data_IF_976752255410
#
_entry.id   IF_976752255410
#
_cell.length_a   1.000
_cell.length_b   1.000
_cell.length_c   1.000
_cell.angle_alpha   90.00
_cell.angle_beta   90.00
_cell.angle_gamma   90.00
#
_symmetry.space_group_name_H-M   'P 1'
#
loop_
_entity.id
_entity.type
_entity.pdbx_description
1 polymer ?
#
# COMPACT_ATOMS: atom_id res chain seq x y z
N UNK A 1 -3.14 13.72 22.74
CA UNK A 1 -4.13 14.42 21.88
C UNK A 1 -5.43 13.84 21.75
N UNK A 2 -6.26 14.19 22.21
CA UNK A 2 -7.96 13.69 21.35
C UNK A 2 -8.04 14.09 20.36
N UNK A 3 -8.53 13.40 19.50
CA UNK A 3 -9.13 14.14 17.91
C UNK A 3 -10.29 15.06 18.76
N UNK A 4 -10.34 15.89 18.18
CA UNK A 4 -11.63 17.08 18.05
C UNK A 4 -12.99 16.07 17.68
N UNK A 5 -13.82 16.45 18.26
CA UNK A 5 -15.18 16.06 17.80
C UNK A 5 -15.89 16.20 16.83
N UNK A 6 -16.40 15.78 16.08
CA UNK A 6 -16.57 16.16 14.30
C UNK A 6 -18.17 16.09 14.97
N UNK A 7 -18.83 17.41 14.39
CA UNK A 7 -20.14 17.46 14.47
C UNK A 7 -20.53 18.31 13.25
N UNK A 8 -21.78 18.93 12.94
CA UNK A 8 -22.37 19.08 11.71
C UNK A 8 -21.85 20.43 11.80
N UNK A 9 -21.70 21.78 12.98
CA UNK A 9 -20.95 22.24 12.84
C UNK A 9 -20.09 22.73 12.24
N UNK A 10 -18.34 22.16 13.20
CA UNK A 10 -17.53 21.80 12.32
C UNK A 10 -17.63 21.28 11.04
N UNK A 11 -17.70 20.61 10.81
CA UNK A 11 -18.20 20.15 8.66
C UNK A 11 -18.71 20.94 7.90
N UNK A 12 -19.56 21.85 8.11
CA UNK A 12 -20.34 23.04 7.63
C UNK A 12 -18.96 24.26 7.31
N UNK A 13 -18.05 24.23 8.40
CA UNK A 13 -17.11 25.04 8.50
C UNK A 13 -15.77 25.01 7.81
N UNK A 14 -15.60 23.55 6.62
CA UNK A 14 -14.70 23.12 6.03
C UNK A 14 -14.60 23.42 4.75
N UNK A 15 -13.74 23.91 4.37
CA UNK A 15 -13.42 24.52 2.71
C UNK A 15 -13.24 23.02 2.05
N UNK A 16 -13.17 22.30 2.30
CA UNK A 16 -12.55 20.80 2.10
C UNK A 16 -13.14 19.53 2.55
N UNK A 17 -13.66 18.59 2.22
CA UNK A 17 -13.57 17.34 2.78
C UNK A 17 -13.14 16.29 2.09
N UNK A 18 -11.81 15.74 2.35
CA UNK A 18 -11.20 14.78 1.55
C UNK A 18 -11.25 13.04 2.54
N UNK A 19 -11.55 12.43 1.43
CA UNK A 19 -11.53 10.95 2.15
C UNK A 19 -10.27 10.22 1.62
N UNK A 20 -9.59 9.28 2.80
CA UNK A 20 -8.86 8.76 2.51
C UNK A 20 -8.77 6.94 2.78
N UNK A 21 -9.04 6.25 1.31
CA UNK A 21 -9.59 5.06 1.47
C UNK A 21 -8.55 3.91 1.75
N UNK A 22 -8.69 2.94 2.62
CA UNK A 22 -7.77 2.17 3.29
C UNK A 22 -7.72 0.94 2.36
N UNK A 23 -6.93 -0.58 2.58
CA UNK A 23 -7.32 -1.70 1.92
C UNK A 23 -8.75 -2.21 1.95
N UNK A 24 -9.63 -1.90 2.55
CA UNK A 24 -11.01 -2.59 2.99
C UNK A 24 -11.79 -2.06 1.80
N UNK A 25 -11.00 -0.62 1.35
CA UNK A 25 -12.35 -0.02 0.00
C UNK A 25 -11.83 -0.52 -0.82
N UNK A 26 -10.18 -0.49 -1.35
CA UNK A 26 -10.06 -1.37 -2.62
C UNK A 26 -10.24 -2.67 -2.54
N UNK A 27 -10.43 -3.89 -1.44
CA UNK A 27 -10.92 -5.03 -1.55
C UNK A 27 -12.59 -5.06 -1.96
N UNK A 28 -13.23 -4.11 -1.45
CA UNK A 28 -14.96 -3.80 -1.74
C UNK A 28 -15.07 -3.65 -3.41
N UNK A 29 -13.79 -2.58 -3.80
CA UNK A 29 -13.83 -2.40 -4.71
C UNK A 29 -13.23 -4.11 -6.31
N UNK A 30 -12.73 -4.79 -5.57
CA UNK A 30 -12.11 -5.83 -6.37
C UNK A 30 -13.09 -6.84 -5.86
N UNK A 31 -14.00 -7.12 -5.17
CA UNK A 31 -14.67 -8.08 -4.86
C UNK A 31 -16.06 -7.90 -5.87
N UNK A 32 -15.91 -6.48 -6.66
CA UNK A 32 -17.42 -6.36 -8.05
C UNK A 32 -16.80 -7.44 -8.65
N UNK A 33 -15.94 -7.51 -9.07
CA UNK A 33 -15.50 -8.35 -9.94
C UNK A 33 -14.39 -7.44 -11.39
N UNK A 34 -14.15 -6.29 -10.78
CA UNK A 34 -12.62 -5.51 -11.60
C UNK A 34 -12.12 -5.73 -11.46
N UNK A 35 -11.25 -5.69 -12.93
CA UNK A 35 -9.58 -5.75 -13.12
C UNK A 35 -8.89 -4.54 -12.97
N UNK A 36 -9.61 -3.93 -13.05
CA UNK A 36 -8.81 -2.60 -12.63
C UNK A 36 -9.19 -1.72 -11.99
N UNK A 37 -9.03 -0.82 -10.65
CA UNK A 37 -9.59 -0.48 -9.74
C UNK A 37 -8.52 1.24 -9.81
N UNK A 38 -9.62 2.55 -9.70
CA UNK A 38 -8.68 3.97 -10.15
C UNK A 38 -9.22 4.29 -8.81
N UNK A 39 -8.06 4.61 -7.59
CA UNK A 39 -8.51 5.18 -6.62
C UNK A 39 -8.29 6.52 -6.70
N UNK A 40 -9.13 7.82 -6.54
CA UNK A 40 -8.18 8.95 -6.12
C UNK A 40 -7.51 9.19 -5.03
N UNK A 41 -8.11 8.79 -3.43
CA UNK A 41 -7.08 9.06 -2.47
C UNK A 41 -7.11 7.97 -1.32
N UNK A 42 -5.36 7.25 -1.43
CA UNK A 42 -5.40 5.78 -0.65
C UNK A 42 -4.33 6.26 0.25
N UNK A 43 -4.30 5.36 1.06
CA UNK A 43 -2.98 4.79 1.68
C UNK A 43 -2.10 4.18 0.71
N UNK A 44 -0.82 5.07 0.21
CA UNK A 44 0.04 4.19 -0.55
C UNK A 44 0.29 2.72 -0.52
N UNK A 45 0.49 2.34 0.56
CA UNK A 45 0.79 0.73 1.09
C UNK A 45 -0.67 -0.24 1.23
N UNK A 46 -1.86 0.80 1.15
CA UNK A 46 -3.27 0.12 0.58
C UNK A 46 -3.35 -0.78 -0.65
N UNK A 47 -2.65 -0.07 -1.33
CA UNK A 47 -2.86 -0.71 -3.15
C UNK A 47 -2.12 -2.05 -3.25
N UNK A 48 -1.47 -1.78 -2.38
CA UNK A 48 -0.40 -3.37 -2.97
C UNK A 48 -0.93 -4.19 -1.50
N UNK A 49 -1.28 -4.05 -0.57
CA UNK A 49 -1.33 -5.09 0.28
C UNK A 49 -3.19 -5.46 0.42
N UNK A 50 -4.05 -4.83 -0.27
CA UNK A 50 -5.42 -5.16 -0.48
C UNK A 50 -5.28 -6.34 -1.08
N UNK A 51 -4.95 -6.49 -2.48
CA UNK A 51 -5.01 -7.72 -3.16
C UNK A 51 -4.48 -9.55 -2.09
N UNK A 52 -3.53 -9.17 -1.49
CA UNK A 52 -2.78 -10.35 -1.10
C UNK A 52 -3.57 -10.79 0.01
N UNK A 53 -4.09 -9.62 1.04
CA UNK A 53 -5.60 -9.82 1.99
C UNK A 53 -6.55 -10.66 1.80
N UNK A 54 -7.13 -9.82 0.33
CA UNK A 54 -8.51 -10.40 0.04
C UNK A 54 -7.88 -12.00 -0.29
N UNK A 55 -6.45 -12.35 -0.79
CA UNK A 55 -6.59 -13.81 -1.43
C UNK A 55 -6.29 -14.70 0.16
N UNK A 56 -6.63 -14.14 1.29
CA UNK A 56 -6.35 -14.77 2.87
C UNK A 56 -4.48 -15.14 3.12
N UNK A 57 -3.70 -14.63 2.39
CA UNK A 57 -2.42 -13.97 3.08
C UNK A 57 -2.51 -13.12 4.26
N UNK A 58 -1.20 -13.52 4.66
CA UNK A 58 -0.54 -13.27 5.92
C UNK A 58 -0.80 -11.82 5.94
N UNK A 59 -1.93 -11.43 7.03
CA UNK A 59 -1.95 -9.63 6.58
C UNK A 59 -0.43 -8.74 6.91
N UNK A 60 0.43 -9.80 8.14
CA UNK A 60 1.77 -8.46 8.54
C UNK A 60 2.36 -8.80 7.29
N UNK A 61 2.64 -10.02 7.03
CA UNK A 61 3.64 -9.85 5.17
C UNK A 61 3.13 -9.16 4.28
N UNK A 62 1.41 -9.67 4.11
CA UNK A 62 1.08 -8.35 3.07
C UNK A 62 1.67 -6.92 3.21
N UNK A 63 0.80 -6.58 4.88
CA UNK A 63 1.33 -4.70 5.17
C UNK A 63 3.11 -4.53 4.99
N UNK A 64 4.08 -5.35 5.40
CA UNK A 64 4.90 -5.21 5.56
C UNK A 64 5.66 -5.59 3.92
N UNK A 65 5.66 -6.69 3.04
CA UNK A 65 5.75 -6.36 2.11
C UNK A 65 5.31 -4.98 1.15
N UNK A 66 3.98 -4.29 1.19
CA UNK A 66 3.70 -3.25 0.52
C UNK A 66 3.92 -2.27 1.02
N UNK A 67 4.72 -1.97 2.17
CA UNK A 67 5.58 -0.86 3.00
C UNK A 67 6.72 -0.72 1.98
N UNK A 68 7.67 -1.92 1.63
CA UNK A 68 8.41 -1.98 1.14
C UNK A 68 8.47 -1.42 -0.17
N UNK A 69 7.29 -2.23 -0.89
CA UNK A 69 6.80 -1.84 -2.65
C UNK A 69 6.42 -0.22 -2.65
N UNK A 70 5.88 0.31 -1.72
CA UNK A 70 5.51 1.48 -2.04
C UNK A 70 6.24 2.42 -2.31
N UNK A 71 8.24 2.33 -1.25
CA UNK A 71 9.11 2.84 -1.81
C UNK A 71 10.19 2.51 -2.47
N UNK A 72 9.61 1.34 -3.26
CA UNK A 72 10.15 0.93 -4.59
C UNK A 72 11.33 1.00 -4.07
N UNK A 73 12.11 1.28 -5.78
CA UNK A 73 13.72 1.09 -5.41
C UNK A 73 14.63 1.61 -4.47
N UNK A 74 13.93 3.05 -3.62
CA UNK A 74 14.49 3.40 -2.67
C UNK A 74 14.83 2.11 -1.77
N UNK A 75 14.28 1.33 -1.66
CA UNK A 75 14.45 0.18 -0.82
C UNK A 75 15.92 -0.86 -1.43
N UNK A 76 16.58 -0.52 -2.29
CA UNK A 76 17.49 -0.95 -2.97
C UNK A 76 18.80 -0.27 -2.86
N UNK A 77 19.72 -0.97 -3.27
CA UNK A 77 21.26 -0.62 -3.74
C UNK A 77 21.80 0.50 -4.76
N UNK A 78 20.57 0.46 -5.59
CA UNK A 78 20.73 1.63 -6.66
C UNK A 78 18.86 2.15 -6.52
N UNK A 79 18.98 3.43 -5.74
CA UNK A 79 17.56 3.49 -5.68
C UNK A 79 17.24 4.56 -7.04
N UNK A 80 18.00 5.43 -7.49
CA UNK A 80 17.32 6.04 -8.39
C UNK A 80 16.66 5.46 -10.26
N UNK A 81 17.32 4.34 -10.90
CA UNK A 81 16.19 3.94 -11.35
C UNK A 81 15.65 2.23 -10.67
N UNK A 82 14.93 1.87 -11.44
CA UNK A 82 14.19 0.59 -11.18
C UNK A 82 12.63 0.46 -10.52
N UNK A 83 12.26 -0.64 -10.75
CA UNK A 83 10.90 -1.25 -9.93
C UNK A 83 11.51 -2.20 -9.22
N UNK A 84 10.83 -2.88 -8.30
CA UNK A 84 10.39 -3.85 -7.62
C UNK A 84 9.09 -4.28 -7.36
N UNK A 85 9.71 -5.99 -7.48
CA UNK A 85 8.99 -6.93 -7.79
C UNK A 85 8.54 -7.42 -6.02
N UNK A 86 7.21 -7.45 -5.40
CA UNK A 86 6.74 -8.17 -4.44
C UNK A 86 6.14 -9.24 -4.59
N UNK A 87 6.56 -10.64 -3.98
CA UNK A 87 5.64 -11.71 -4.21
C UNK A 87 5.08 -12.03 -2.70
N UNK A 88 3.83 -11.98 -2.36
CA UNK A 88 3.60 -12.31 -1.65
C UNK A 88 2.76 -14.13 -1.28
N UNK A 89 3.25 -14.99 0.13
CA UNK A 89 2.55 -16.04 -0.15
C UNK A 89 1.76 -16.51 0.99
N UNK A 90 2.00 -17.48 1.19
CA UNK A 90 1.47 -18.10 2.19
C UNK A 90 3.04 -17.95 3.57
N UNK A 91 3.69 -18.07 3.31
CA UNK A 91 5.26 -18.17 3.95
C UNK A 91 5.36 -16.82 4.45
N UNK A 92 5.55 -15.95 3.59
CA UNK A 92 5.56 -14.61 3.65
C UNK A 92 5.49 -13.55 2.60
N UNK A 93 6.60 -12.79 2.60
CA UNK A 93 6.88 -11.90 1.51
C UNK A 93 8.80 -12.18 0.64
N UNK A 94 8.79 -11.54 -0.94
CA UNK A 94 10.25 -11.78 -1.22
C UNK A 94 9.72 -10.43 -2.03
N UNK A 95 11.22 -9.57 -1.81
CA UNK A 95 11.55 -8.61 -2.95
C UNK A 95 12.66 -8.45 -3.85
N UNK A 96 12.07 -8.45 -4.67
CA UNK A 96 13.46 -8.14 -5.30
C UNK A 96 13.64 -6.69 -6.93
N UNK A 97 14.35 -6.04 -6.73
CA UNK A 97 14.43 -5.22 -7.06
C UNK A 97 15.10 -5.71 -8.86
N UNK A 98 14.40 -5.22 -9.68
CA UNK A 98 14.56 -5.44 -11.31
C UNK A 98 15.42 -4.51 -11.89
N UNK A 99 16.14 -3.54 -10.99
CA UNK A 99 17.03 -3.10 -11.71
C UNK A 99 18.30 -3.52 -11.46
N UNK A 100 19.47 -3.74 -13.37
CA UNK A 100 20.25 -4.21 -13.42
C UNK A 100 21.63 -3.71 -11.91
N UNK A 101 21.76 -4.75 -11.26
CA UNK A 101 22.94 -4.51 -10.71
C UNK A 101 22.34 -4.04 -8.97
N UNK A 102 20.72 -3.77 -8.81
CA UNK A 102 20.35 -3.51 -7.54
C UNK A 102 20.06 -4.75 -6.68
N UNK A 103 19.94 -4.46 -5.50
CA UNK A 103 20.13 -5.56 -4.52
C UNK A 103 18.97 -4.74 -3.20
N UNK A 104 18.46 -5.74 -2.69
CA UNK A 104 17.87 -5.76 -1.69
C UNK A 104 18.19 -6.34 -0.52
N UNK A 105 18.75 -5.55 0.35
CA UNK A 105 19.87 -5.98 1.07
C UNK A 105 19.19 -6.09 2.80
N UNK A 106 19.29 -6.53 4.07
CA UNK A 106 18.90 -6.03 5.39
C UNK A 106 19.24 -4.39 5.73
N UNK A 107 20.45 -3.81 5.20
CA UNK A 107 20.98 -2.10 5.43
C UNK A 107 19.78 -1.36 4.55
N UNK A 108 19.17 -1.60 3.55
CA UNK A 108 18.52 -1.17 2.32
C UNK A 108 17.23 -0.96 2.63
N UNK A 109 16.71 -1.66 3.28
CA UNK A 109 14.84 -2.06 3.95
C UNK A 109 14.62 -1.79 5.04
#
# INVERSE_FOLDING_TARGET
PHAPHIDPDLISQCTNIVALAGAEQITAALDTGADIVIAGRTTDTAIIAALPIQRGMHPGAAWHGAKIGECGALCATNPQSGVILVDVDEGGFTVTPLADGAHATPHTV
#
